data_IF_966500168643
#
_entry.id   IF_966500168643
#
_cell.length_a   1.000
_cell.length_b   1.000
_cell.length_c   1.000
_cell.angle_alpha   90.00
_cell.angle_beta   90.00
_cell.angle_gamma   90.00
#
_symmetry.space_group_name_H-M   'P 1'
#
loop_
_entity.id
_entity.type
_entity.pdbx_description
1 polymer ?
#
# COMPACT_ATOMS: atom_id res chain seq x y z
N UNK A 1 7.37 -13.13 -28.85
CA UNK A 1 6.26 -12.79 -27.81
C UNK A 1 6.93 -11.54 -27.61
N UNK A 2 7.06 -10.16 -27.71
CA UNK A 2 7.92 -8.81 -27.33
C UNK A 2 7.76 -8.28 -25.67
N UNK A 3 8.87 -8.44 -25.38
CA UNK A 3 8.92 -7.56 -24.08
C UNK A 3 8.79 -6.28 -24.31
N UNK A 4 8.29 -5.31 -23.58
CA UNK A 4 8.12 -3.95 -23.05
C UNK A 4 8.91 -3.56 -22.58
N UNK A 5 9.99 -2.88 -23.16
CA UNK A 5 11.10 -2.03 -22.58
C UNK A 5 10.70 -0.38 -22.60
N UNK A 6 10.90 -0.09 -20.96
CA UNK A 6 10.60 1.32 -20.82
C UNK A 6 12.12 1.95 -20.48
N UNK A 7 12.33 3.13 -21.18
CA UNK A 7 13.48 3.47 -21.13
C UNK A 7 13.15 5.11 -20.74
N UNK A 8 13.44 5.82 -19.46
CA UNK A 8 13.55 7.71 -19.87
C UNK A 8 13.99 8.32 -20.95
N UNK A 9 13.35 9.35 -21.43
CA UNK A 9 13.96 9.97 -22.79
C UNK A 9 13.64 11.21 -22.03
N UNK A 10 14.75 11.69 -21.64
CA UNK A 10 14.72 13.17 -21.37
C UNK A 10 13.89 14.29 -22.12
N UNK A 11 12.98 14.95 -21.44
CA UNK A 11 12.52 15.76 -22.22
C UNK A 11 11.84 17.04 -21.08
N UNK A 12 12.28 18.21 -21.28
CA UNK A 12 11.97 19.27 -20.37
C UNK A 12 10.51 19.67 -20.04
N UNK A 13 10.44 20.62 -19.08
CA UNK A 13 9.49 20.91 -18.35
C UNK A 13 8.51 21.68 -19.26
N UNK A 14 6.73 21.77 -18.88
CA UNK A 14 5.74 22.44 -19.60
C UNK A 14 5.35 22.58 -18.26
N UNK A 15 4.61 23.51 -18.70
CA UNK A 15 3.70 24.79 -17.60
C UNK A 15 2.46 24.04 -16.98
N UNK A 16 1.78 24.33 -15.81
CA UNK A 16 0.47 23.98 -15.17
C UNK A 16 -0.01 25.11 -14.67
N UNK A 17 -1.36 25.17 -15.36
CA UNK A 17 -2.63 26.25 -14.65
C UNK A 17 -3.29 25.50 -12.96
N UNK A 18 -3.89 26.17 -11.79
CA UNK A 18 -3.86 25.94 -10.83
C UNK A 18 -5.41 26.87 -11.08
N UNK A 19 -6.17 26.15 -10.65
CA UNK A 19 -7.43 26.48 -9.94
C UNK A 19 -8.18 26.35 -8.18
N UNK A 20 -8.51 27.09 -7.75
CA UNK A 20 -8.71 27.18 -6.00
C UNK A 20 -9.72 26.53 -5.79
N UNK A 21 -9.98 25.62 -4.58
CA UNK A 21 -11.20 25.35 -3.65
C UNK A 21 -10.16 25.60 -2.00
N UNK A 22 -11.74 26.35 -1.58
CA UNK A 22 -10.95 27.01 -0.19
C UNK A 22 -12.61 26.81 0.75
N UNK A 23 -11.90 26.06 2.14
CA UNK A 23 -12.70 25.96 3.11
C UNK A 23 -13.25 25.00 3.82
N UNK A 24 -13.01 24.73 5.34
CA UNK A 24 -12.55 25.44 6.14
C UNK A 24 -11.89 24.08 7.58
N UNK A 25 -11.52 24.37 8.96
CA UNK A 25 -10.08 23.22 8.89
C UNK A 25 -10.73 22.58 9.89
N UNK A 26 -9.79 21.55 9.69
CA UNK A 26 -9.46 20.54 10.81
C UNK A 26 -8.83 20.32 12.23
N UNK A 27 -9.93 19.60 12.89
CA UNK A 27 -9.12 19.30 14.17
C UNK A 27 -8.49 18.04 14.55
N UNK A 28 -7.21 18.40 15.06
CA UNK A 28 -6.30 17.37 14.63
C UNK A 28 -6.55 16.76 16.19
N UNK A 29 -5.68 15.04 15.96
CA UNK A 29 -5.72 14.21 16.98
C UNK A 29 -5.10 13.40 16.33
N UNK A 30 -3.51 13.68 16.87
CA UNK A 30 -2.53 12.89 16.55
C UNK A 30 -2.02 11.38 17.76
N UNK A 31 -2.31 10.35 17.32
CA UNK A 31 -2.10 9.04 18.19
C UNK A 31 -1.03 7.91 17.37
N UNK A 32 0.21 8.05 17.98
CA UNK A 32 1.26 7.14 17.53
C UNK A 32 1.03 5.93 18.20
N UNK A 33 0.83 4.81 17.39
CA UNK A 33 1.03 3.12 17.99
C UNK A 33 1.40 2.67 17.10
N UNK A 34 3.16 2.19 17.36
CA UNK A 34 3.36 1.00 16.69
C UNK A 34 2.83 -0.42 16.97
N UNK A 35 2.39 -0.75 16.25
CA UNK A 35 2.11 -2.42 16.61
C UNK A 35 3.35 -3.18 16.80
N UNK A 36 3.45 -3.55 18.49
CA UNK A 36 4.66 -3.82 18.66
C UNK A 36 4.53 -5.85 18.10
N UNK A 37 5.76 -6.02 17.27
CA UNK A 37 6.28 -7.28 17.39
C UNK A 37 7.15 -7.90 16.41
N UNK A 38 7.62 -7.06 16.17
CA UNK A 38 9.35 -7.29 14.90
C UNK A 38 10.12 -6.32 15.22
N UNK A 39 10.82 -5.95 15.59
CA UNK A 39 12.47 -4.99 16.52
C UNK A 39 13.33 -5.13 15.04
N UNK A 40 12.90 -4.42 13.90
CA UNK A 40 14.34 -4.54 13.09
C UNK A 40 15.24 -3.66 13.39
N UNK A 41 16.68 -3.59 13.43
CA UNK A 41 17.65 -3.27 13.92
C UNK A 41 17.83 -1.45 13.57
N UNK A 42 17.47 -0.54 14.30
CA UNK A 42 17.82 0.69 14.34
C UNK A 42 19.50 0.78 14.04
N UNK A 43 19.95 0.56 12.82
CA UNK A 43 21.36 1.05 13.04
C UNK A 43 21.09 2.68 12.65
N UNK A 44 21.26 3.34 13.66
CA UNK A 44 21.60 5.14 13.51
C UNK A 44 22.97 5.29 13.18
N UNK A 45 23.40 4.75 11.88
CA UNK A 45 24.45 5.94 11.50
C UNK A 45 24.38 7.18 11.06
N UNK A 46 24.41 8.51 12.01
CA UNK A 46 25.06 9.45 11.60
C UNK A 46 24.71 10.33 10.01
N UNK A 47 23.64 10.20 9.70
CA UNK A 47 22.88 10.57 8.26
C UNK A 47 21.37 10.75 8.28
N UNK A 48 20.72 10.94 9.38
CA UNK A 48 19.42 11.15 9.59
C UNK A 48 18.37 10.34 8.69
N UNK A 49 18.64 9.61 7.91
CA UNK A 49 17.33 8.65 6.98
C UNK A 49 17.45 7.88 7.41
N UNK A 50 16.01 7.51 7.14
CA UNK A 50 15.34 5.98 7.93
C UNK A 50 15.43 5.17 6.29
N UNK A 51 15.38 3.77 6.60
CA UNK A 51 15.59 2.80 5.72
C UNK A 51 14.73 2.89 4.62
N UNK A 52 13.30 2.95 5.38
CA UNK A 52 12.03 3.30 4.34
C UNK A 52 12.22 4.35 3.68
N UNK A 53 13.30 5.45 3.63
CA UNK A 53 13.14 6.37 3.10
C UNK A 53 13.81 6.66 1.69
N UNK A 54 14.96 5.59 2.37
CA UNK A 54 16.42 5.66 1.53
C UNK A 54 15.48 4.42 0.72
N UNK A 55 14.62 3.53 0.37
CA UNK A 55 13.94 2.73 -0.34
C UNK A 55 13.02 3.47 -1.03
N UNK A 56 12.29 4.30 -0.49
CA UNK A 56 11.40 5.57 -1.48
C UNK A 56 12.45 6.23 -2.70
N UNK A 57 13.78 6.30 -1.97
CA UNK A 57 13.94 7.40 -2.75
C UNK A 57 14.47 6.33 -4.13
N UNK A 58 15.06 5.47 -3.90
CA UNK A 58 15.58 4.14 -5.10
C UNK A 58 14.58 4.14 -5.64
N UNK A 59 13.39 3.66 -5.36
CA UNK A 59 12.05 3.79 -6.77
C UNK A 59 12.08 4.94 -7.22
N UNK A 60 12.07 5.83 -6.79
CA UNK A 60 11.86 7.36 -7.26
C UNK A 60 12.96 7.84 -8.43
N UNK A 61 13.92 7.49 -7.95
CA UNK A 61 15.31 8.01 -8.68
C UNK A 61 15.44 6.87 -9.50
N UNK A 62 15.06 5.61 -9.97
CA UNK A 62 15.16 4.76 -10.43
C UNK A 62 15.23 5.30 -12.12
N UNK A 63 16.08 5.68 -12.85
CA UNK A 63 16.87 5.88 -14.55
C UNK A 63 17.30 4.72 -15.09
N UNK A 64 17.08 3.41 -14.70
CA UNK A 64 17.76 2.43 -15.78
C UNK A 64 17.02 2.37 -16.16
N UNK A 65 17.50 1.09 -17.53
CA UNK A 65 16.46 0.85 -18.41
C UNK A 65 15.61 -1.07 -17.91
N UNK A 66 14.25 -0.96 -17.53
CA UNK A 66 13.55 -2.02 -17.41
C UNK A 66 12.81 -2.52 -18.27
N UNK A 67 13.23 -3.92 -18.43
CA UNK A 67 12.39 -4.80 -19.47
C UNK A 67 11.26 -5.55 -18.85
N UNK A 68 10.10 -5.43 -18.71
CA UNK A 68 8.69 -5.83 -18.32
C UNK A 68 8.61 -6.98 -18.79
N UNK A 69 8.34 -8.03 -18.04
CA UNK A 69 7.98 -9.52 -18.31
C UNK A 69 6.50 -8.67 -19.06
N UNK A 70 5.55 -9.42 -19.90
CA UNK A 70 4.29 -9.61 -20.23
C UNK A 70 3.46 -9.34 -19.11
N UNK A 71 3.79 -10.36 -18.09
CA UNK A 71 2.22 -10.43 -16.90
C UNK A 71 3.18 -8.89 -15.74
N UNK A 72 4.23 -8.52 -16.14
CA UNK A 72 4.42 -7.38 -15.33
C UNK A 72 3.83 -6.41 -16.09
N UNK A 73 3.96 -5.91 -17.76
CA UNK A 73 3.21 -4.94 -18.26
C UNK A 73 2.29 -5.14 -17.80
N UNK A 74 1.22 -6.35 -17.39
CA UNK A 74 -0.35 -6.36 -17.96
C UNK A 74 -0.85 -5.85 -16.34
N UNK A 75 0.27 -6.08 -15.08
CA UNK A 75 0.02 -5.63 -13.99
C UNK A 75 -0.49 -4.08 -13.85
N UNK A 76 1.27 -3.40 -14.75
CA UNK A 76 1.39 -1.96 -14.56
C UNK A 76 0.24 -1.68 -15.52
N UNK A 77 -0.27 -1.92 -16.17
CA UNK A 77 -1.47 -1.21 -17.49
C UNK A 77 -2.52 -1.28 -16.61
N UNK A 78 -3.21 -2.67 -15.89
CA UNK A 78 -4.14 -2.24 -14.87
C UNK A 78 -4.34 -1.86 -14.02
N UNK A 79 -3.07 -1.60 -13.47
CA UNK A 79 -2.78 -0.11 -12.42
C UNK A 79 -3.16 1.16 -12.54
N UNK A 80 -2.48 1.30 -13.39
CA UNK A 80 -2.53 2.71 -14.37
C UNK A 80 -3.45 2.93 -15.01
N UNK A 81 -4.82 1.86 -15.48
CA UNK A 81 -5.54 2.21 -16.12
C UNK A 81 -6.84 3.29 -15.67
N UNK A 82 -7.24 4.59 -16.18
CA UNK A 82 -7.99 5.58 -15.77
C UNK A 82 -6.84 6.64 -15.03
N UNK A 83 -5.92 6.64 -15.00
CA UNK A 83 -4.80 7.26 -14.62
C UNK A 83 -4.43 8.13 -15.98
N UNK A 84 -4.71 9.61 -15.78
CA UNK A 84 -4.22 10.00 -16.62
C UNK A 84 -3.18 11.39 -16.28
N UNK A 85 -2.21 11.15 -17.27
CA UNK A 85 -0.91 12.70 -17.09
C UNK A 85 0.49 12.08 -16.29
N UNK A 86 0.54 10.50 -16.04
CA UNK A 86 1.59 9.93 -16.03
C UNK A 86 2.78 10.25 -16.59
N UNK A 87 3.86 10.86 -15.45
CA UNK A 87 5.11 11.47 -16.53
C UNK A 87 5.84 9.97 -16.53
N UNK A 88 6.95 9.76 -17.49
CA UNK A 88 7.68 8.92 -17.77
C UNK A 88 8.45 8.36 -17.18
N UNK A 89 8.91 9.08 -15.52
CA UNK A 89 9.50 9.23 -14.74
C UNK A 89 8.50 8.47 -13.41
N UNK A 90 7.40 8.86 -13.27
CA UNK A 90 6.24 8.01 -12.27
C UNK A 90 5.95 6.84 -13.09
N UNK A 91 5.54 6.45 -14.32
CA UNK A 91 5.77 5.05 -14.76
C UNK A 91 6.49 4.46 -14.70
N UNK A 92 7.88 5.10 -14.46
CA UNK A 92 9.32 4.17 -14.12
C UNK A 92 9.13 3.68 -12.86
N UNK A 93 8.84 4.28 -11.88
CA UNK A 93 8.83 3.97 -10.27
C UNK A 93 8.01 2.75 -10.01
N UNK A 94 6.72 3.16 -10.98
CA UNK A 94 5.70 2.13 -10.53
C UNK A 94 6.02 0.81 -11.29
N UNK A 95 7.12 0.78 -12.42
CA UNK A 95 7.57 -0.64 -13.28
C UNK A 95 8.55 -1.19 -12.37
N UNK A 96 9.38 -0.28 -12.08
CA UNK A 96 10.12 -0.15 -11.17
C UNK A 96 9.90 -1.29 -9.70
N UNK A 97 9.21 -0.75 -9.42
CA UNK A 97 8.45 -1.50 -7.84
C UNK A 97 7.72 -2.72 -7.94
N UNK A 98 6.80 -2.72 -9.48
CA UNK A 98 6.38 -4.19 -9.75
C UNK A 98 7.31 -5.05 -9.85
N UNK A 99 8.02 -4.74 -10.59
CA UNK A 99 9.10 -5.41 -11.52
C UNK A 99 9.84 -6.29 -10.35
N UNK A 100 10.84 -5.91 -9.83
CA UNK A 100 11.79 -5.73 -9.08
C UNK A 100 11.92 -5.64 -7.29
N UNK A 101 10.92 -4.62 -6.97
CA UNK A 101 10.79 -4.18 -5.74
C UNK A 101 11.64 -3.64 -5.08
N UNK A 102 11.91 -4.09 -3.80
CA UNK A 102 13.02 -2.92 -2.94
C UNK A 102 13.33 -3.97 -1.79
N UNK A 103 14.35 -3.84 -0.86
CA UNK A 103 14.70 -5.12 0.11
C UNK A 103 13.62 -5.16 0.97
N UNK A 104 12.79 -4.48 1.03
CA UNK A 104 11.30 -4.88 2.14
C UNK A 104 10.32 -5.31 1.52
N UNK A 105 10.50 -5.07 -0.05
CA UNK A 105 8.97 -5.75 -0.42
C UNK A 105 9.63 -6.89 -1.97
N UNK A 106 10.68 -7.15 -2.01
CA UNK A 106 10.81 -7.83 -2.62
C UNK A 106 10.82 -9.70 -2.61
N UNK A 107 10.07 -9.89 -1.16
CA UNK A 107 9.90 -11.06 -0.80
C UNK A 107 8.18 -11.05 -1.31
N UNK A 108 7.75 -10.13 -1.98
CA UNK A 108 6.62 -10.19 -2.07
C UNK A 108 6.32 -10.66 -3.88
N UNK A 109 5.75 -11.12 -4.53
CA UNK A 109 5.43 -11.36 -5.91
C UNK A 109 5.07 -10.52 -6.72
N UNK A 110 5.61 -10.11 -7.93
CA UNK A 110 5.42 -9.11 -8.35
C UNK A 110 3.50 -8.44 -8.57
N UNK A 111 2.51 -9.64 -8.60
CA UNK A 111 1.31 -9.28 -8.36
C UNK A 111 0.89 -8.78 -6.67
N UNK A 112 1.49 -9.15 -5.57
CA UNK A 112 1.66 -8.98 -4.38
C UNK A 112 1.91 -7.69 -4.47
N UNK A 113 3.18 -6.65 -5.42
CA UNK A 113 3.65 -5.57 -4.79
C UNK A 113 2.67 -4.92 -5.98
N UNK A 114 2.05 -5.11 -7.16
CA UNK A 114 1.09 -4.55 -7.78
C UNK A 114 -0.29 -4.23 -6.94
N UNK A 115 -0.29 -5.23 -6.11
CA UNK A 115 -1.35 -5.09 -5.12
C UNK A 115 -1.32 -3.93 -4.01
N UNK A 116 0.40 -3.95 -3.27
CA UNK A 116 0.22 -2.92 -2.50
C UNK A 116 0.15 -1.27 -2.94
N UNK A 117 0.63 -1.44 -4.57
CA UNK A 117 -0.09 -0.01 -5.05
C UNK A 117 -1.67 0.25 -5.41
N UNK A 118 -2.32 -0.83 -5.61
CA UNK A 118 -3.60 -0.68 -5.83
C UNK A 118 -4.50 -0.59 -4.38
N UNK A 119 -3.48 -0.66 -2.84
CA UNK A 119 -4.13 -0.22 -2.01
C UNK A 119 -3.76 0.49 -1.63
N UNK A 120 -2.42 1.36 -2.07
CA UNK A 120 -2.19 2.91 -1.69
C UNK A 120 -3.35 3.44 -2.44
N UNK A 121 -3.44 3.06 -3.91
CA UNK A 121 -4.16 4.28 -4.90
C UNK A 121 -5.61 3.93 -4.33
N UNK A 122 -6.51 2.93 -3.75
CA UNK A 122 -7.67 3.01 -3.08
C UNK A 122 -7.51 4.01 -1.87
N UNK A 123 -6.79 3.58 -1.14
CA UNK A 123 -6.83 4.70 0.41
C UNK A 123 -6.27 6.34 0.13
N UNK A 124 -5.84 6.67 -1.15
CA UNK A 124 -5.56 7.91 -1.12
C UNK A 124 -6.06 8.04 -2.65
N UNK A 125 -7.01 7.84 -3.34
CA UNK A 125 -7.71 8.14 -3.84
C UNK A 125 -6.10 8.37 -5.36
N UNK A 126 -5.28 8.40 -5.19
CA UNK A 126 -3.93 8.48 -6.34
C UNK A 126 -2.94 7.62 -6.30
N UNK A 127 -2.11 7.74 -6.98
CA UNK A 127 -0.80 7.06 -7.54
C UNK A 127 0.05 7.56 -6.61
N UNK A 128 1.51 7.20 -5.78
CA UNK A 128 2.69 7.50 -5.50
C UNK A 128 3.21 9.10 -6.61
N UNK A 129 3.17 9.86 -5.55
CA UNK A 129 4.05 11.36 -6.48
C UNK A 129 5.15 11.64 -5.76
N UNK A 130 5.42 11.39 -4.47
CA UNK A 130 6.56 11.85 -3.61
C UNK A 130 7.62 10.65 -2.92
N UNK A 131 8.51 11.38 -2.52
CA UNK A 131 8.86 10.51 -1.54
C UNK A 131 8.22 9.94 -0.15
N UNK A 132 7.75 10.66 0.30
CA UNK A 132 6.58 10.19 1.38
C UNK A 132 5.50 9.20 1.04
N UNK A 133 5.21 9.82 -0.47
CA UNK A 133 4.25 8.60 -0.54
C UNK A 133 5.09 7.08 -0.77
N UNK A 134 6.23 7.26 -1.71
CA UNK A 134 6.71 5.82 -1.51
C UNK A 134 7.29 5.25 -0.88
N UNK A 135 7.36 6.32 0.62
CA UNK A 135 7.68 5.33 1.97
C UNK A 135 6.72 4.73 2.84
N UNK A 136 5.45 5.04 2.37
CA UNK A 136 4.21 4.81 2.53
C UNK A 136 3.81 3.09 2.01
N UNK A 137 4.34 3.43 0.59
CA UNK A 137 4.46 2.34 -0.03
C UNK A 137 4.85 1.29 0.73
N UNK A 138 6.30 1.28 0.53
CA UNK A 138 7.18 0.29 1.21
C UNK A 138 7.07 -0.26 2.48
N UNK A 139 6.37 0.65 3.34
CA UNK A 139 5.73 0.62 4.60
C UNK A 139 4.26 -0.14 4.65
N UNK A 140 3.56 -0.18 3.68
CA UNK A 140 2.55 -1.05 3.27
C UNK A 140 2.49 -2.61 3.01
N UNK A 141 3.68 -2.53 2.60
CA UNK A 141 4.75 -3.74 1.72
C UNK A 141 5.02 -4.45 2.87
N UNK A 142 5.32 -3.99 3.88
CA UNK A 142 5.88 -4.93 5.27
C UNK A 142 5.38 -4.49 6.51
N UNK A 143 4.02 -4.16 6.57
CA UNK A 143 2.69 -4.28 7.59
C UNK A 143 3.28 -3.08 8.44
N UNK A 144 4.14 -2.57 8.33
CA UNK A 144 4.06 -0.88 8.98
C UNK A 144 3.07 0.22 8.40
N UNK A 145 2.99 0.89 9.77
CA UNK A 145 1.63 1.99 9.34
C UNK A 145 2.25 2.97 8.52
N UNK A 146 1.55 3.12 7.84
CA UNK A 146 1.44 4.24 6.97
C UNK A 146 1.79 5.84 7.66
N UNK A 147 2.59 6.72 7.19
CA UNK A 147 2.66 8.07 7.97
C UNK A 147 1.88 9.09 7.64
N UNK A 148 0.84 8.70 6.20
CA UNK A 148 -0.32 9.41 5.49
C UNK A 148 -1.42 8.79 6.54
N UNK A 149 -2.34 9.61 6.70
CA UNK A 149 -3.95 9.14 7.42
C UNK A 149 -4.96 9.50 6.17
N UNK A 150 -5.60 8.45 6.21
CA UNK A 150 -6.95 8.94 5.15
C UNK A 150 -7.95 8.63 6.15
N UNK A 151 -9.04 9.80 6.62
CA UNK A 151 -10.01 9.11 7.73
C UNK A 151 -11.29 8.67 7.01
N UNK A 152 -11.28 8.80 5.39
CA UNK A 152 -12.20 8.55 4.75
C UNK A 152 -12.16 6.94 4.55
N UNK A 153 -10.95 6.33 4.35
CA UNK A 153 -10.55 5.19 4.01
C UNK A 153 -10.63 4.07 5.11
N UNK A 154 -10.69 5.00 6.59
CA UNK A 154 -10.29 4.18 7.96
C UNK A 154 -11.76 4.53 8.05
N UNK A 155 -12.88 5.09 8.03
CA UNK A 155 -13.92 5.32 7.90
C UNK A 155 -14.96 3.99 7.21
N UNK A 156 -14.45 3.87 5.83
CA UNK A 156 -15.00 2.80 5.51
C UNK A 156 -14.51 1.15 5.88
N UNK A 157 -13.25 1.36 6.54
CA UNK A 157 -13.03 0.89 7.05
C UNK A 157 -13.74 -0.03 8.32
N UNK A 158 -14.06 0.75 9.31
CA UNK A 158 -14.56 1.04 10.40
C UNK A 158 -16.00 0.08 10.06
N UNK A 159 -16.69 0.49 9.03
CA UNK A 159 -18.00 0.06 8.46
C UNK A 159 -18.04 -1.31 8.10
N UNK A 160 -16.73 -1.99 7.13
CA UNK A 160 -16.42 -3.09 7.35
C UNK A 160 -16.10 -4.13 8.54
N UNK A 161 -14.96 -3.30 9.65
CA UNK A 161 -14.79 -3.73 10.55
C UNK A 161 -16.15 -4.83 11.12
N UNK A 162 -17.07 -3.54 11.55
CA UNK A 162 -18.79 -3.79 12.28
C UNK A 162 -19.59 -5.39 11.76
N UNK A 163 -19.13 -5.26 10.13
CA UNK A 163 -19.69 -6.40 9.31
C UNK A 163 -19.20 -7.51 10.11
N UNK A 164 -17.81 -7.63 9.99
CA UNK A 164 -17.00 -9.02 10.24
C UNK A 164 -17.09 -8.92 11.72
N UNK A 165 -16.60 -8.17 12.61
CA UNK A 165 -16.80 -8.52 13.54
C UNK A 165 -18.23 -8.31 14.93
N UNK A 166 -18.98 -8.03 14.29
CA UNK A 166 -20.65 -7.88 15.30
C UNK A 166 -20.36 -6.26 15.86
N UNK A 167 -19.55 -5.66 15.91
CA UNK A 167 -19.05 -4.49 17.23
C UNK A 167 -18.38 -3.29 16.65
N UNK A 168 -18.60 -2.07 16.81
CA UNK A 168 -17.82 -1.32 16.91
C UNK A 168 -16.41 -1.37 17.35
N UNK A 169 -15.02 -1.10 16.71
CA UNK A 169 -13.72 -1.39 16.94
C UNK A 169 -13.45 -0.30 18.35
N UNK A 170 -12.72 -0.87 19.18
CA UNK A 170 -12.25 -0.15 20.19
C UNK A 170 -10.84 0.10 19.57
N UNK A 171 -10.37 1.79 19.31
CA UNK A 171 -9.12 1.63 19.20
C UNK A 171 -8.02 1.56 20.25
N UNK A 172 -8.41 1.88 21.88
CA UNK A 172 -7.70 1.25 22.78
C UNK A 172 -6.88 -0.29 22.76
N UNK A 173 -8.07 -0.71 21.77
CA UNK A 173 -7.71 -2.04 21.83
C UNK A 173 -6.74 -2.54 20.29
N UNK A 174 -5.48 -2.45 20.25
CA UNK A 174 -4.61 -3.10 19.47
C UNK A 174 -4.82 -3.91 18.10
N UNK A 175 -5.56 -4.64 18.56
CA UNK A 175 -5.79 -5.83 17.56
C UNK A 175 -7.23 -5.17 16.48
N UNK A 176 -7.72 -4.20 17.67
CA UNK A 176 -8.56 -3.99 16.47
C UNK A 176 -8.57 -2.54 16.12
N UNK A 177 -7.74 -1.65 16.24
CA UNK A 177 -6.70 -0.54 15.36
C UNK A 177 -5.96 -1.41 14.55
N UNK A 178 -5.18 -2.80 14.76
CA UNK A 178 -4.60 -3.13 13.71
C UNK A 178 -5.68 -4.04 12.34
N UNK A 179 -6.94 -4.39 13.26
CA UNK A 179 -7.57 -4.60 12.02
C UNK A 179 -8.33 -3.71 10.80
N UNK A 180 -8.55 -2.68 11.66
CA UNK A 180 -9.13 -1.26 10.98
C UNK A 180 -7.70 -1.01 9.93
N UNK A 181 -6.47 -0.71 10.61
CA UNK A 181 -4.96 -0.54 9.56
C UNK A 181 -5.14 -1.09 8.63
N UNK A 182 -5.32 -2.87 8.64
CA UNK A 182 -5.35 -3.76 8.02
C UNK A 182 -6.39 -3.64 6.73
N UNK A 183 -7.42 -3.46 6.68
CA UNK A 183 -8.61 -2.99 5.55
C UNK A 183 -8.54 -1.56 5.11
N UNK A 184 -7.94 -0.65 6.14
CA UNK A 184 -7.85 0.85 5.59
C UNK A 184 -6.97 1.05 4.29
N UNK A 185 -5.26 0.36 4.75
CA UNK A 185 -4.13 0.52 3.67
C UNK A 185 -3.71 -0.64 3.05
N UNK A 186 -4.62 -1.98 3.65
CA UNK A 186 -4.04 -2.82 2.81
C UNK A 186 -2.61 -3.55 3.52
N UNK A 187 -2.43 -3.77 5.00
CA UNK A 187 -1.07 -4.06 4.68
C UNK A 187 -0.64 -5.14 4.96
N UNK A 188 0.47 -5.71 4.49
CA UNK A 188 1.41 -7.06 4.24
C UNK A 188 1.76 -7.32 5.27
N UNK A 189 1.97 -8.63 5.78
CA UNK A 189 2.50 -9.31 6.79
C UNK A 189 3.74 -9.25 7.03
N UNK A 190 4.42 -9.20 8.00
CA UNK A 190 6.41 -9.60 7.54
C UNK A 190 6.59 -10.80 7.74
N UNK A 191 5.71 -11.98 7.79
CA UNK A 191 5.56 -13.42 7.94
C UNK A 191 4.30 -13.84 6.88
N UNK A 192 4.37 -14.59 6.31
CA UNK A 192 2.87 -15.26 5.94
C UNK A 192 2.80 -16.72 6.40
N UNK A 193 1.29 -16.79 6.78
CA UNK A 193 1.04 -18.24 7.52
C UNK A 193 -0.10 -18.59 6.13
N UNK A 194 0.34 -19.66 5.25
CA UNK A 194 -0.87 -19.87 4.45
C UNK A 194 -2.03 -20.89 5.22
N UNK A 195 -1.98 -20.95 6.51
CA UNK A 195 -2.83 -21.37 7.24
C UNK A 195 -4.04 -20.53 8.18
N UNK A 196 -3.59 -19.60 8.66
CA UNK A 196 -4.37 -18.14 9.01
C UNK A 196 -4.65 -17.85 7.46
N UNK A 197 -3.98 -17.30 6.55
CA UNK A 197 -4.75 -17.15 5.09
C UNK A 197 -6.00 -18.23 4.68
N UNK A 198 -5.19 -19.52 4.59
CA UNK A 198 -7.02 -20.12 4.59
C UNK A 198 -8.03 -20.34 5.36
N UNK A 199 -8.04 -20.28 6.97
CA UNK A 199 -8.83 -19.60 7.53
C UNK A 199 -9.74 -18.50 7.13
N UNK A 200 -8.89 -18.13 7.28
CA UNK A 200 -9.39 -15.99 7.13
C UNK A 200 -10.31 -16.36 5.66
N UNK A 201 -9.62 -17.19 4.79
CA UNK A 201 -10.53 -17.06 3.36
C UNK A 201 -11.78 -17.46 3.37
N UNK A 202 -11.94 -19.24 4.42
CA UNK A 202 -13.12 -19.54 4.95
C UNK A 202 -14.10 -18.55 5.69
N UNK A 203 -13.56 -17.57 6.19
CA UNK A 203 -14.46 -16.64 7.53
C UNK A 203 -14.73 -15.62 6.14
N UNK A 204 -14.04 -15.26 5.48
CA UNK A 204 -14.54 -14.30 4.11
C UNK A 204 -16.00 -14.73 3.51
N UNK A 205 -15.55 -16.06 3.47
CA UNK A 205 -16.51 -16.68 2.33
C UNK A 205 -17.98 -16.91 3.07
N UNK A 206 -17.90 -16.76 4.16
CA UNK A 206 -18.58 -17.47 5.29
C UNK A 206 -19.32 -16.16 5.51
N UNK A 207 -19.22 -15.04 5.51
CA UNK A 207 -19.47 -13.52 5.58
C UNK A 207 -20.04 -12.75 4.76
N UNK A 208 -19.40 -12.94 3.62
CA UNK A 208 -19.64 -12.09 2.37
C UNK A 208 -20.49 -13.46 1.09
N UNK A 209 -20.61 -14.52 1.16
CA UNK A 209 -21.17 -15.97 0.43
C UNK A 209 -20.55 -15.30 -0.82
N UNK A 210 -19.57 -14.87 -1.02
CA UNK A 210 -18.69 -15.12 -1.93
C UNK A 210 -17.00 -14.99 -1.95
N UNK A 211 -16.42 -15.40 -2.91
CA UNK A 211 -14.70 -15.52 -2.74
C UNK A 211 -13.98 -14.01 -3.60
N UNK A 212 -12.65 -13.28 -2.88
CA UNK A 212 -12.22 -12.34 -3.09
C UNK A 212 -12.47 -12.30 -4.94
N UNK A 213 -12.28 -10.76 -4.92
CA UNK A 213 -12.40 -10.48 -6.46
C UNK A 213 -11.82 -9.47 -6.62
N UNK A 214 -11.39 -8.20 -5.67
CA UNK A 214 -10.59 -7.24 -5.84
C UNK A 214 -9.80 -6.93 -4.65
N UNK A 215 -8.81 -5.69 -4.84
CA UNK A 215 -7.66 -5.76 -3.78
C UNK A 215 -8.07 -5.30 -2.43
N UNK A 216 -9.38 -4.29 -2.42
CA UNK A 216 -10.20 -4.56 -1.33
C UNK A 216 -10.34 -5.80 -0.24
N UNK A 217 -10.88 -6.40 -1.49
CA UNK A 217 -11.52 -7.86 0.03
C UNK A 217 -10.19 -8.60 0.48
N UNK A 218 -8.99 -8.61 -0.46
CA UNK A 218 -7.83 -9.31 0.01
C UNK A 218 -6.92 -8.57 1.08
N UNK A 219 -7.21 -7.32 1.22
CA UNK A 219 -6.95 -6.40 2.72
C UNK A 219 -7.92 -6.93 3.40
N UNK A 220 -9.08 -6.98 3.16
CA UNK A 220 -10.22 -7.54 4.19
C UNK A 220 -10.12 -9.42 5.02
N UNK A 221 -9.22 -9.85 4.01
CA UNK A 221 -8.78 -11.54 3.78
C UNK A 221 -7.56 -11.58 5.06
N UNK A 222 -6.58 -10.39 4.86
CA UNK A 222 -5.34 -10.32 5.53
C UNK A 222 -5.62 -9.64 6.74
N UNK A 223 -6.73 -8.51 7.36
CA UNK A 223 -6.98 -8.43 8.65
C UNK A 223 -7.84 -9.24 9.23
N UNK A 224 -8.38 -10.41 8.82
CA UNK A 224 -9.24 -11.24 9.33
C UNK A 224 -7.85 -12.15 10.08
N UNK A 225 -6.92 -12.55 9.26
CA UNK A 225 -6.00 -13.65 9.01
C UNK A 225 -4.88 -12.67 10.58
N UNK A 226 -4.18 -11.49 10.57
CA UNK A 226 -3.18 -10.99 11.10
C UNK A 226 -3.54 -10.01 12.20
N UNK A 227 -5.26 -9.32 11.98
CA UNK A 227 -5.00 -8.24 13.47
C UNK A 227 -5.36 -9.00 14.65
N UNK A 228 -5.95 -10.42 14.33
CA UNK A 228 -5.85 -11.01 15.73
C UNK A 228 -7.25 -10.27 16.87
N UNK A 229 -7.88 -9.73 15.90
CA UNK A 229 -9.32 -8.89 16.46
C UNK A 229 -10.31 -10.14 16.48
N UNK A 230 -11.64 -10.10 17.63
CA UNK A 230 -11.83 -11.03 17.84
C UNK A 230 -13.40 -10.62 17.53
N UNK A 231 -14.32 -11.80 17.18
CA UNK A 231 -16.21 -11.29 17.08
C UNK A 231 -16.73 -11.72 18.59
#
# INVERSE_FOLDING_TARGET
MSATTLRRVSSGGGYIPSIPLIWPPTNNIGFTGEINGVGGPTNGNGNGMSEFEAEARMIMNFDGILQLSAGNAALLNNLISGQTNLSDKQRMALAFFIQEGTWTSRKLGAGERAGVLNSYLRAFERLPLDVEDWEDVVKISSGRWTKKLNKKAEENAIAIFTVIYKRLPNFSNERDDAAVKLMAYGLRPGSRNMNSERNSLSTFFSIFNRLPRQTADWDIVRAIAYSGAIR
#
